data_IF_877565541619
#
_entry.id   IF_877565541619
#
_cell.length_a   1.000
_cell.length_b   1.000
_cell.length_c   1.000
_cell.angle_alpha   90.00
_cell.angle_beta   90.00
_cell.angle_gamma   90.00
#
_symmetry.space_group_name_H-M   'P 1'
#
loop_
_entity.id
_entity.type
_entity.pdbx_description
1 polymer ?
#
# COMPACT_ATOMS: atom_id res chain seq x y z
N UNK A 1 -32.17 -8.95 -14.25
CA UNK A 1 -31.47 -9.73 -13.05
C UNK A 1 -30.09 -8.99 -12.92
N UNK A 2 -29.64 -7.63 -12.50
CA UNK A 2 -28.41 -7.33 -12.19
C UNK A 2 -27.52 -8.38 -11.87
N UNK A 3 -26.37 -9.19 -12.26
CA UNK A 3 -25.16 -9.85 -12.17
C UNK A 3 -24.07 -8.85 -12.05
N UNK A 4 -24.19 -7.97 -10.69
CA UNK A 4 -22.67 -7.45 -9.87
C UNK A 4 -21.69 -8.29 -10.24
N UNK A 5 -20.95 -8.83 -10.94
CA UNK A 5 -19.78 -8.96 -11.03
C UNK A 5 -18.92 -7.64 -10.88
N UNK A 6 -18.24 -8.06 -9.73
CA UNK A 6 -16.84 -7.32 -9.50
C UNK A 6 -16.22 -7.48 -10.34
N UNK A 7 -15.72 -6.78 -11.05
CA UNK A 7 -14.63 -7.36 -12.41
C UNK A 7 -13.39 -7.18 -11.79
N UNK A 8 -12.64 -8.36 -11.31
CA UNK A 8 -11.27 -8.55 -10.28
C UNK A 8 -10.18 -8.09 -11.91
N UNK A 9 -9.94 -6.74 -11.84
CA UNK A 9 -9.19 -6.14 -12.69
C UNK A 9 -7.82 -7.15 -12.79
N UNK A 10 -7.61 -6.97 -14.02
CA UNK A 10 -6.24 -8.34 -14.55
C UNK A 10 -4.99 -7.07 -14.10
N UNK A 11 -3.81 -7.61 -14.11
CA UNK A 11 -2.75 -7.35 -13.80
C UNK A 11 -2.26 -6.11 -14.49
N UNK A 12 -2.21 -6.15 -15.94
CA UNK A 12 -2.12 -4.93 -16.86
C UNK A 12 -3.34 -4.21 -16.85
N UNK A 13 -4.08 -4.02 -16.37
CA UNK A 13 -4.96 -2.68 -16.32
C UNK A 13 -4.48 -1.87 -15.50
N UNK A 14 -3.59 -1.98 -14.60
CA UNK A 14 -2.60 -1.28 -13.65
C UNK A 14 -1.26 -1.16 -13.76
N UNK A 15 -0.80 -2.04 -14.06
CA UNK A 15 0.96 -2.01 -14.42
C UNK A 15 1.54 -2.33 -16.47
N UNK A 16 2.17 -1.48 -16.59
CA UNK A 16 2.88 -1.54 -17.65
C UNK A 16 3.53 -3.19 -17.74
N UNK A 17 3.13 -4.28 -17.99
CA UNK A 17 3.34 -5.35 -18.52
C UNK A 17 5.13 -5.52 -19.22
N UNK A 18 4.99 -4.95 -20.17
CA UNK A 18 6.09 -5.27 -21.44
C UNK A 18 7.31 -4.51 -20.46
N UNK A 19 7.29 -3.43 -19.37
CA UNK A 19 8.28 -3.01 -18.76
C UNK A 19 8.22 -3.79 -17.40
N UNK A 20 7.67 -4.18 -16.76
CA UNK A 20 7.78 -5.42 -15.99
C UNK A 20 8.74 -6.82 -16.02
N UNK A 21 8.04 -7.72 -17.15
CA UNK A 21 9.18 -7.96 -17.93
C UNK A 21 10.57 -8.09 -18.79
N UNK A 22 10.54 -6.39 -18.85
CA UNK A 22 11.75 -5.95 -19.58
C UNK A 22 12.78 -6.05 -18.01
N UNK A 23 12.10 -5.56 -16.58
CA UNK A 23 12.96 -4.90 -15.50
C UNK A 23 13.01 -6.08 -14.94
N UNK A 24 12.88 -7.32 -15.18
CA UNK A 24 12.92 -8.85 -14.61
C UNK A 24 14.37 -9.68 -15.89
N UNK A 25 14.27 -9.28 -16.62
CA UNK A 25 14.87 -9.83 -17.47
C UNK A 25 16.66 -10.05 -17.18
N UNK A 26 17.11 -11.46 -17.23
CA UNK A 26 18.28 -12.29 -16.64
C UNK A 26 18.43 -11.99 -15.05
N UNK A 27 16.63 -12.05 -14.54
CA UNK A 27 16.76 -12.43 -13.24
C UNK A 27 15.72 -13.58 -13.26
N UNK A 28 14.74 -13.22 -13.62
CA UNK A 28 13.84 -14.06 -14.13
C UNK A 28 13.09 -14.23 -15.08
N UNK A 29 13.08 -15.51 -15.93
CA UNK A 29 11.31 -15.07 -17.21
C UNK A 29 10.55 -15.55 -16.99
N UNK A 30 10.03 -14.32 -16.90
CA UNK A 30 8.52 -13.96 -17.08
C UNK A 30 7.73 -13.83 -18.31
N UNK A 31 6.72 -14.52 -18.61
CA UNK A 31 5.83 -15.07 -19.80
C UNK A 31 4.44 -14.73 -19.70
N UNK A 32 3.88 -13.96 -20.49
CA UNK A 32 2.44 -13.37 -20.79
C UNK A 32 1.62 -14.62 -21.29
N UNK A 33 1.87 -15.79 -21.82
CA UNK A 33 1.10 -16.65 -21.94
C UNK A 33 1.79 -17.98 -21.70
N UNK A 34 1.41 -18.84 -20.50
CA UNK A 34 1.17 -20.08 -20.49
C UNK A 34 1.84 -20.83 -21.99
N UNK A 35 2.86 -21.81 -21.90
CA UNK A 35 3.59 -22.64 -23.10
C UNK A 35 2.30 -23.33 -23.08
N UNK A 36 1.86 -24.22 -24.59
CA UNK A 36 1.62 -24.97 -24.58
C UNK A 36 1.70 -26.17 -24.50
N UNK A 37 2.64 -26.47 -23.53
CA UNK A 37 3.29 -28.07 -23.18
C UNK A 37 2.76 -28.01 -22.12
N UNK A 38 1.92 -26.78 -21.26
CA UNK A 38 1.71 -26.74 -19.82
C UNK A 38 0.29 -26.26 -19.92
N UNK A 39 -0.30 -27.15 -19.42
CA UNK A 39 -1.64 -27.54 -18.52
C UNK A 39 -1.74 -27.09 -17.11
N UNK A 40 -2.76 -25.67 -16.99
CA UNK A 40 -3.00 -25.48 -15.54
C UNK A 40 -3.84 -26.21 -14.81
N UNK A 41 -4.73 -27.28 -15.18
CA UNK A 41 -5.91 -27.96 -14.89
C UNK A 41 -4.97 -29.24 -14.00
N UNK A 42 -3.56 -29.41 -14.47
CA UNK A 42 -3.13 -30.24 -13.98
C UNK A 42 -1.88 -30.05 -12.82
N UNK A 43 -1.70 -28.72 -12.59
CA UNK A 43 -0.60 -28.48 -12.08
C UNK A 43 -0.69 -28.15 -10.65
N UNK A 44 0.16 -29.14 -9.43
CA UNK A 44 -0.14 -28.96 -8.33
C UNK A 44 0.10 -28.10 -7.82
N UNK A 45 -1.19 -27.67 -7.17
CA UNK A 45 -1.00 -26.12 -6.15
C UNK A 45 -0.26 -25.89 -5.00
N UNK A 46 0.72 -25.80 -4.18
CA UNK A 46 1.31 -25.04 -3.29
C UNK A 46 1.04 -24.21 -2.65
N UNK A 47 0.71 -24.01 -1.28
CA UNK A 47 0.32 -23.10 -0.84
C UNK A 47 1.82 -22.80 0.17
N UNK A 48 2.19 -21.34 -0.13
CA UNK A 48 3.04 -20.93 0.65
C UNK A 48 2.97 -19.49 1.14
N UNK A 49 3.99 -19.43 2.61
CA UNK A 49 3.84 -17.84 3.20
C UNK A 49 4.02 -17.18 2.00
N UNK A 50 4.09 -16.14 2.70
CA UNK A 50 4.71 -14.76 1.62
C UNK A 50 5.63 -14.53 2.94
N UNK A 51 7.17 -14.45 1.74
CA UNK A 51 8.39 -14.24 2.62
C UNK A 51 9.02 -15.11 3.09
N UNK A 52 8.92 -16.46 2.27
CA UNK A 52 9.19 -18.38 3.00
C UNK A 52 10.90 -17.65 2.95
N UNK A 53 11.60 -18.38 4.13
CA UNK A 53 12.75 -19.07 3.70
C UNK A 53 13.33 -20.27 2.93
N UNK A 54 14.66 -19.81 2.46
CA UNK A 54 15.44 -21.17 1.59
C UNK A 54 14.88 -22.35 2.45
N UNK A 55 15.32 -22.78 3.28
CA UNK A 55 14.84 -24.01 4.17
C UNK A 55 13.71 -24.57 3.98
N UNK A 56 12.64 -23.61 4.04
CA UNK A 56 10.65 -23.66 3.53
C UNK A 56 10.92 -24.33 2.32
N UNK A 57 11.21 -23.36 1.34
CA UNK A 57 11.30 -23.93 -0.10
C UNK A 57 11.92 -25.48 -0.35
N UNK A 58 13.15 -25.80 0.01
CA UNK A 58 14.11 -26.74 -0.06
C UNK A 58 13.11 -27.74 0.63
N UNK A 59 12.58 -27.92 1.63
CA UNK A 59 11.82 -28.91 2.35
C UNK A 59 10.04 -28.98 1.92
N UNK A 60 9.44 -27.93 1.62
CA UNK A 60 8.20 -27.90 1.06
C UNK A 60 7.96 -27.79 -0.37
N UNK A 61 8.63 -26.98 -0.93
CA UNK A 61 8.23 -26.68 -1.79
C UNK A 61 8.97 -27.75 -3.66
N UNK A 62 10.31 -27.51 -3.03
CA UNK A 62 10.99 -28.30 -4.26
C UNK A 62 11.29 -29.65 -4.56
N UNK A 63 10.40 -30.59 -3.51
CA UNK A 63 10.12 -31.97 -3.53
C UNK A 63 8.83 -32.29 -4.44
N UNK A 64 8.12 -31.36 -4.43
CA UNK A 64 7.15 -31.00 -5.44
C UNK A 64 7.17 -31.07 -6.41
N UNK A 65 7.89 -29.74 -6.96
CA UNK A 65 8.39 -28.89 -8.21
C UNK A 65 9.32 -30.01 -8.95
N UNK A 66 10.12 -30.94 -8.01
CA UNK A 66 10.84 -32.20 -8.90
C UNK A 66 10.29 -33.06 -9.36
N UNK A 67 9.07 -33.37 -8.43
CA UNK A 67 8.67 -34.56 -9.06
C UNK A 67 7.48 -34.39 -10.29
N UNK A 68 6.62 -32.97 -10.31
CA UNK A 68 5.89 -32.41 -11.19
C UNK A 68 6.39 -31.51 -12.30
N UNK A 69 7.56 -30.92 -12.08
CA UNK A 69 8.05 -30.34 -13.28
C UNK A 69 7.64 -28.72 -13.16
N UNK A 70 5.95 -28.85 -13.14
CA UNK A 70 5.63 -27.59 -13.23
C UNK A 70 4.67 -27.25 -11.77
N UNK A 71 4.42 -26.36 -10.99
CA UNK A 71 3.83 -26.36 -10.20
C UNK A 71 2.74 -24.77 -10.06
N UNK A 72 1.57 -24.75 -9.34
CA UNK A 72 1.38 -23.49 -8.93
C UNK A 72 1.50 -22.79 -7.50
N UNK A 73 2.16 -21.70 -7.59
CA UNK A 73 2.65 -21.41 -5.99
C UNK A 73 1.26 -20.91 -5.68
N UNK A 74 -0.13 -20.71 -4.38
CA UNK A 74 -0.66 -19.92 -3.98
C UNK A 74 -0.31 -19.00 -2.76
N UNK A 75 0.26 -18.06 -2.89
CA UNK A 75 0.61 -17.12 -1.70
C UNK A 75 -0.22 -16.86 -0.67
N UNK A 76 0.05 -17.28 0.76
CA UNK A 76 -1.10 -16.17 1.57
C UNK A 76 -0.19 -15.49 2.21
N UNK A 77 -0.22 -14.28 3.06
CA UNK A 77 0.16 -13.38 4.09
C UNK A 77 -0.61 -13.67 5.19
N UNK A 78 0.59 -14.35 6.09
CA UNK A 78 -0.21 -14.52 7.93
C UNK A 78 -0.08 -12.91 8.46
N UNK A 79 -0.26 -13.11 9.38
CA UNK A 79 -0.47 -11.38 10.37
C UNK A 79 1.29 -10.70 10.41
N UNK A 80 1.22 -10.01 9.67
CA UNK A 80 2.62 -9.15 9.17
C UNK A 80 2.65 -8.62 10.78
N UNK A 81 3.58 -9.48 11.46
CA UNK A 81 4.10 -8.65 12.47
C UNK A 81 5.65 -8.09 12.41
N UNK A 82 5.71 -6.36 12.47
CA UNK A 82 6.79 -5.83 11.28
C UNK A 82 7.85 -6.01 13.22
N UNK A 83 7.66 -7.00 14.23
CA UNK A 83 8.74 -7.21 14.91
C UNK A 83 10.28 -7.29 14.38
N UNK A 84 10.92 -6.69 14.64
CA UNK A 84 12.56 -7.27 14.65
C UNK A 84 12.62 -8.67 14.42
N UNK A 85 12.45 -9.93 13.67
CA UNK A 85 13.52 -10.68 13.67
C UNK A 85 15.11 -10.27 13.92
N UNK A 86 15.67 -10.94 14.50
CA UNK A 86 17.08 -10.92 14.94
C UNK A 86 17.81 -11.66 14.06
N UNK A 87 17.09 -12.22 12.93
CA UNK A 87 17.81 -12.76 11.93
C UNK A 87 18.48 -11.91 11.02
N UNK A 88 19.92 -12.08 10.94
CA UNK A 88 20.39 -11.29 9.52
C UNK A 88 20.41 -12.12 8.36
N UNK A 89 19.00 -11.76 8.41
CA UNK A 89 18.82 -12.45 6.44
C UNK A 89 19.50 -11.38 5.52
N UNK A 90 20.12 -11.76 4.83
CA UNK A 90 20.72 -11.87 3.27
C UNK A 90 20.03 -10.69 2.86
N UNK A 91 19.97 -9.50 2.46
CA UNK A 91 19.41 -8.63 1.52
C UNK A 91 18.85 -9.43 0.22
N UNK A 92 17.39 -10.10 0.41
CA UNK A 92 17.19 -10.32 -1.00
C UNK A 92 16.72 -9.40 -2.16
N UNK A 93 17.86 -8.93 -2.71
CA UNK A 93 18.09 -7.94 -3.82
C UNK A 93 16.53 -8.46 -4.98
N UNK A 94 16.49 -9.50 -5.14
CA UNK A 94 15.67 -9.87 -5.76
C UNK A 94 14.26 -9.99 -5.85
N UNK A 95 13.72 -10.32 -4.57
CA UNK A 95 12.56 -9.84 -3.41
C UNK A 95 12.00 -8.44 -3.93
N UNK A 96 13.04 -7.54 -3.14
CA UNK A 96 13.00 -6.11 -3.54
C UNK A 96 12.95 -5.49 -4.95
N UNK A 97 13.84 -6.28 -5.70
CA UNK A 97 13.57 -5.75 -7.61
C UNK A 97 12.55 -5.87 -7.89
N UNK A 98 11.80 -7.04 -7.64
CA UNK A 98 10.95 -7.74 -7.76
C UNK A 98 8.91 -6.75 -7.15
N UNK A 99 9.08 -6.42 -5.95
CA UNK A 99 8.41 -5.57 -5.29
C UNK A 99 8.40 -4.43 -5.73
N UNK A 100 9.63 -3.62 -5.35
CA UNK A 100 9.50 -2.14 -5.47
C UNK A 100 10.21 -1.49 -6.43
N UNK A 101 10.89 -1.92 -7.36
CA UNK A 101 11.89 -1.92 -8.34
C UNK A 101 11.07 -2.15 -10.09
N UNK A 102 10.34 -2.97 -9.76
CA UNK A 102 9.97 -3.53 -11.61
C UNK A 102 8.08 -3.17 -11.47
N UNK A 103 7.67 -2.62 -11.09
CA UNK A 103 6.17 -2.30 -10.96
C UNK A 103 6.27 -0.59 -11.27
N UNK A 104 5.58 -0.58 -12.43
CA UNK A 104 6.11 1.03 -13.06
C UNK A 104 4.21 0.68 -13.71
N UNK A 105 3.03 1.90 -13.45
CA UNK A 105 1.61 2.35 -13.95
C UNK A 105 1.65 2.37 -14.66
N UNK A 106 0.35 1.76 -15.63
CA UNK A 106 -0.31 2.26 -16.56
C UNK A 106 -0.40 3.55 -16.78
N UNK A 107 -0.05 4.66 -18.10
CA UNK A 107 -0.41 5.95 -18.30
C UNK A 107 -1.43 6.55 -17.63
N UNK A 108 -2.73 6.19 -18.09
CA UNK A 108 -3.75 6.70 -17.16
C UNK A 108 -4.00 6.40 -15.65
N UNK A 109 -3.86 5.82 -15.22
CA UNK A 109 -3.47 5.48 -13.83
C UNK A 109 -2.84 6.77 -13.04
N UNK A 110 -1.37 6.61 -13.78
CA UNK A 110 -0.02 7.04 -13.53
C UNK A 110 -0.48 8.78 -13.56
N UNK A 111 -1.30 9.70 -14.92
CA UNK A 111 -1.97 10.81 -14.64
C UNK A 111 -2.99 11.00 -14.01
N UNK A 112 -3.57 10.28 -13.30
CA UNK A 112 -4.78 10.28 -12.12
C UNK A 112 -3.51 10.88 -10.83
N UNK A 113 -2.83 9.86 -11.03
CA UNK A 113 -2.33 9.71 -9.43
C UNK A 113 -0.64 11.36 -9.25
N UNK A 114 -0.60 11.82 -10.19
CA UNK A 114 0.50 12.54 -10.54
C UNK A 114 -0.52 14.23 -10.87
N UNK A 115 -1.33 14.03 -11.25
CA UNK A 115 -2.49 15.04 -11.01
C UNK A 115 -3.14 15.11 -10.04
N UNK A 116 -3.13 14.21 -9.07
CA UNK A 116 -3.80 14.57 -7.86
C UNK A 116 -2.52 15.04 -6.90
N UNK A 117 -1.12 14.14 -6.72
CA UNK A 117 -0.02 14.98 -6.28
C UNK A 117 0.07 16.42 -6.42
N UNK A 118 -0.02 16.85 -7.98
CA UNK A 118 0.35 18.20 -8.17
C UNK A 118 -0.50 18.96 -7.50
N UNK A 119 -1.78 18.85 -7.70
CA UNK A 119 -3.31 19.26 -6.80
C UNK A 119 -2.64 19.67 -5.12
N UNK A 120 -2.07 18.59 -4.73
CA UNK A 120 -1.92 18.52 -3.44
C UNK A 120 -0.62 19.39 -2.95
N UNK A 121 0.19 19.29 -3.61
CA UNK A 121 1.38 20.32 -3.48
C UNK A 121 0.81 21.72 -4.16
N UNK A 122 -0.26 22.38 -4.71
CA UNK A 122 -0.84 23.49 -5.25
C UNK A 122 -1.26 23.61 -3.99
N UNK A 123 -2.00 22.82 -2.97
CA UNK A 123 -2.74 23.40 -2.09
C UNK A 123 -1.60 23.49 -0.63
N UNK A 124 -0.66 23.06 -1.02
CA UNK A 124 0.94 23.40 0.39
C UNK A 124 1.52 24.67 -0.26
N UNK A 125 1.39 25.21 -1.18
CA UNK A 125 2.14 26.62 -1.81
C UNK A 125 2.77 27.13 -0.74
N UNK A 126 2.19 27.75 0.40
CA UNK A 126 2.41 27.89 1.56
C UNK A 126 3.61 27.75 2.43
N UNK A 127 3.87 25.98 2.28
CA UNK A 127 4.48 25.24 3.10
C UNK A 127 5.34 24.30 1.73
N UNK A 128 6.00 25.31 0.75
CA UNK A 128 6.78 24.82 -0.21
C UNK A 128 6.15 23.97 -1.15
N UNK A 129 4.84 23.69 -1.19
CA UNK A 129 4.29 22.75 -1.79
C UNK A 129 4.94 20.87 -0.82
N UNK A 130 5.06 21.12 0.05
CA UNK A 130 5.40 19.75 1.20
C UNK A 130 3.60 18.95 1.76
N UNK A 131 3.51 17.57 1.97
CA UNK A 131 2.17 17.18 2.00
C UNK A 131 2.70 15.86 2.93
N UNK A 132 1.77 16.01 3.49
CA UNK A 132 1.71 14.52 4.40
C UNK A 132 0.63 13.82 4.47
N UNK A 133 0.96 12.70 4.01
CA UNK A 133 -0.55 11.41 3.70
C UNK A 133 -0.59 10.67 4.75
N UNK A 134 -1.52 10.37 5.70
CA UNK A 134 -2.02 9.68 6.49
C UNK A 134 -2.62 8.58 6.25
N UNK A 135 -1.92 6.98 6.25
CA UNK A 135 -2.56 5.89 6.19
C UNK A 135 -4.07 6.17 7.58
N UNK A 136 -5.14 6.59 7.02
CA UNK A 136 -6.26 6.33 8.53
C UNK A 136 -7.23 6.07 6.82
N UNK A 137 -8.06 5.24 7.49
CA UNK A 137 -9.30 4.95 6.87
C UNK A 137 -10.76 4.54 8.02
N UNK A 138 -11.82 5.33 7.93
CA UNK A 138 -12.56 4.31 9.04
C UNK A 138 -13.35 3.39 9.23
N UNK A 139 -13.39 2.67 7.83
CA UNK A 139 -13.77 1.64 7.54
C UNK A 139 -13.23 0.82 7.87
N UNK A 140 -11.57 0.42 8.33
CA UNK A 140 -10.75 -0.15 8.19
C UNK A 140 -10.37 -0.26 10.14
N UNK A 141 -10.90 0.95 10.93
CA UNK A 141 -10.33 1.26 12.17
C UNK A 141 -11.49 0.94 13.00
N UNK A 142 -12.66 0.90 12.34
CA UNK A 142 -14.04 0.45 13.19
C UNK A 142 -13.93 -1.44 13.00
N UNK A 143 -13.79 -1.96 11.94
CA UNK A 143 -13.65 -3.32 11.59
C UNK A 143 -12.17 -4.14 12.67
N UNK A 144 -10.89 -3.13 13.05
CA UNK A 144 -10.15 -3.31 14.41
C UNK A 144 -10.66 -3.12 15.65
N UNK A 145 -11.63 -2.68 16.16
CA UNK A 145 -12.17 -1.77 17.41
C UNK A 145 -10.78 -1.31 17.71
N UNK A 146 -10.84 -0.18 17.14
CA UNK A 146 -9.28 0.47 17.68
C UNK A 146 -9.52 1.48 19.38
N UNK A 147 -9.92 0.68 20.17
CA UNK A 147 -10.32 1.20 21.87
C UNK A 147 -8.98 1.27 21.88
N UNK A 148 -8.55 1.90 23.16
CA UNK A 148 -7.27 2.02 23.70
C UNK A 148 -7.32 1.49 24.67
N UNK A 149 -6.46 0.48 24.43
CA UNK A 149 -6.00 -0.60 25.73
C UNK A 149 -5.29 0.47 26.72
N UNK A 150 -5.69 0.08 27.70
CA UNK A 150 -4.98 1.01 29.08
C UNK A 150 -3.42 -0.09 29.32
N UNK A 151 -2.99 -0.47 28.36
CA UNK A 151 -1.92 -1.41 29.08
C UNK A 151 -0.69 -0.98 28.14
N UNK A 152 0.63 -1.22 28.78
CA UNK A 152 1.75 -1.18 28.36
C UNK A 152 2.18 -1.72 27.17
N UNK A 153 1.02 -2.03 26.11
CA UNK A 153 1.62 -2.40 25.25
C UNK A 153 0.93 -1.95 23.80
N UNK A 154 2.61 -1.81 23.24
CA UNK A 154 2.02 -0.46 22.17
C UNK A 154 0.95 -0.43 20.89
N UNK A 155 -0.08 0.29 20.65
CA UNK A 155 -1.10 0.41 20.16
C UNK A 155 -1.26 0.09 18.58
N UNK A 156 -1.89 -0.96 18.16
CA UNK A 156 -1.79 -1.86 16.99
C UNK A 156 -2.15 -0.05 15.59
N UNK A 157 -3.37 0.56 16.20
CA UNK A 157 -4.10 1.34 15.59
C UNK A 157 -4.71 2.81 15.98
N UNK A 158 -4.55 4.02 15.39
CA UNK A 158 -4.87 5.22 15.77
C UNK A 158 -6.05 5.52 15.20
N UNK A 159 -7.03 6.35 15.99
CA UNK A 159 -8.31 7.03 15.54
C UNK A 159 -7.61 8.43 14.96
N UNK A 160 -8.54 9.17 14.30
CA UNK A 160 -8.17 10.97 13.72
C UNK A 160 -8.01 11.54 15.26
N UNK A 161 -8.51 11.78 15.97
CA UNK A 161 -8.07 12.63 16.98
C UNK A 161 -6.51 12.35 17.41
N UNK A 162 -6.17 10.45 17.76
CA UNK A 162 -4.96 10.27 17.93
C UNK A 162 -3.99 11.29 16.82
N UNK A 163 -4.19 10.78 15.85
CA UNK A 163 -3.26 11.21 14.77
C UNK A 163 -3.42 12.87 14.49
N UNK A 164 -4.86 13.21 14.98
CA UNK A 164 -4.45 15.13 14.88
C UNK A 164 -3.28 15.52 16.28
N UNK A 165 -3.41 14.98 17.35
CA UNK A 165 -2.83 14.99 18.23
C UNK A 165 -1.29 14.80 18.18
N UNK A 166 -1.50 13.96 17.59
CA UNK A 166 0.08 13.33 17.29
C UNK A 166 1.09 14.54 16.37
N UNK A 167 0.22 14.66 15.40
CA UNK A 167 1.05 15.82 14.35
C UNK A 167 1.32 17.14 15.10
N UNK A 168 0.14 17.62 15.47
CA UNK A 168 0.79 18.88 16.16
C UNK A 168 1.97 19.02 17.61
N UNK A 169 1.83 17.61 18.20
CA UNK A 169 2.84 17.51 19.03
C UNK A 169 4.47 16.77 18.44
N UNK A 170 4.03 16.35 17.28
CA UNK A 170 5.30 16.73 16.60
C UNK A 170 5.63 18.02 15.95
N UNK A 171 4.95 18.78 15.83
CA UNK A 171 5.04 20.59 15.49
C UNK A 171 4.96 20.82 14.31
N UNK A 172 3.90 20.00 13.70
CA UNK A 172 3.06 20.79 11.88
C UNK A 172 2.41 21.71 12.32
N UNK A 173 2.55 22.28 11.44
CA UNK A 173 1.49 23.80 11.58
C UNK A 173 0.11 23.45 11.58
N UNK A 174 -0.96 23.99 11.38
CA UNK A 174 -2.29 24.00 11.11
C UNK A 174 -2.67 24.18 9.59
N UNK A 175 -1.87 24.73 8.81
CA UNK A 175 -1.68 24.94 7.81
C UNK A 175 -1.43 23.73 6.61
N UNK A 176 -1.11 22.87 7.61
CA UNK A 176 -0.36 21.97 6.87
C UNK A 176 -1.17 21.16 6.03
N UNK A 177 -1.03 20.82 4.71
CA UNK A 177 -1.74 19.99 4.11
C UNK A 177 -1.53 18.51 4.20
N UNK A 178 -2.83 17.58 4.22
CA UNK A 178 -3.02 15.98 4.93
C UNK A 178 -3.92 15.69 3.68
N UNK A 179 -3.15 14.74 3.24
CA UNK A 179 -4.53 13.38 2.46
C UNK A 179 -4.40 12.42 2.97
N UNK A 180 -5.78 12.11 3.37
CA UNK A 180 -6.65 10.55 4.10
C UNK A 180 -6.16 9.67 2.61
N UNK A 181 -6.32 8.69 3.39
CA UNK A 181 -6.51 7.37 2.38
C UNK A 181 -7.69 6.73 2.21
N UNK A 182 -8.50 7.87 3.16
CA UNK A 182 -10.18 7.69 3.04
C UNK A 182 -10.56 7.96 1.65
N UNK A 183 -11.51 7.08 1.07
CA UNK A 183 -12.30 7.42 -0.29
C UNK A 183 -13.31 8.96 -0.08
N UNK A 184 -14.40 9.22 0.55
CA UNK A 184 -15.26 10.11 1.04
C UNK A 184 -14.91 10.47 2.22
N UNK A 185 -15.45 11.25 2.62
CA UNK A 185 -15.73 12.60 3.85
C UNK A 185 -16.78 11.16 4.71
N UNK A 186 -15.78 11.43 6.27
CA UNK A 186 -16.53 10.65 7.02
C UNK A 186 -16.60 11.65 7.92
N UNK A 187 -17.69 11.68 8.65
CA UNK A 187 -17.78 13.32 10.04
C UNK A 187 -16.59 12.75 11.20
N UNK A 188 -16.44 10.86 11.76
CA UNK A 188 -15.46 10.96 12.23
C UNK A 188 -14.11 11.60 12.42
N UNK A 189 -13.86 12.31 10.74
CA UNK A 189 -12.53 13.02 10.48
C UNK A 189 -12.63 14.56 11.09
N UNK A 190 -13.66 15.17 11.43
CA UNK A 190 -13.85 16.37 11.24
C UNK A 190 -12.83 16.97 12.48
N UNK A 191 -12.72 16.09 13.67
CA UNK A 191 -11.48 16.95 14.32
C UNK A 191 -9.95 16.91 14.05
N UNK A 192 -9.70 16.25 12.85
CA UNK A 192 -8.73 16.10 12.32
C UNK A 192 -8.51 17.50 11.23
N UNK A 193 -9.69 17.66 10.49
CA UNK A 193 -10.25 18.97 10.25
C UNK A 193 -10.41 20.00 10.56
N UNK A 194 -10.51 20.24 11.60
CA UNK A 194 -10.83 21.54 12.50
C UNK A 194 -9.49 21.66 13.39
N UNK A 195 -8.75 21.12 13.37
CA UNK A 195 -6.98 21.13 13.66
C UNK A 195 -6.45 21.63 12.35
N UNK A 196 -6.15 20.56 11.42
CA UNK A 196 -5.74 21.06 10.00
C UNK A 196 -7.05 20.99 8.88
N UNK A 197 -7.13 22.23 8.73
CA UNK A 197 -8.51 22.50 8.16
C UNK A 197 -8.18 22.36 6.07
N UNK A 198 -6.36 21.92 5.67
CA UNK A 198 -6.24 21.54 4.42
C UNK A 198 -5.93 19.86 4.45
N UNK A 199 -7.16 19.28 4.98
CA UNK A 199 -7.28 17.74 5.04
C UNK A 199 -8.48 17.62 3.72
N UNK A 200 -8.00 16.51 3.05
CA UNK A 200 -8.44 15.88 2.08
C UNK A 200 -8.37 14.39 1.83
N UNK A 201 -9.57 14.01 1.11
CA UNK A 201 -9.67 12.41 1.03
C UNK A 201 -9.65 12.65 -0.39
N UNK A 202 -9.72 11.06 -1.09
CA UNK A 202 -9.83 10.55 -2.65
C UNK A 202 -11.07 11.65 -3.42
N UNK A 203 -11.95 11.81 -3.01
CA UNK A 203 -13.04 12.64 -3.35
C UNK A 203 -12.88 14.09 -3.55
N UNK A 204 -11.97 14.66 -2.64
CA UNK A 204 -11.78 15.99 -2.61
C UNK A 204 -10.88 16.37 -3.73
N UNK A 205 -10.06 15.75 -4.36
CA UNK A 205 -8.05 15.84 -4.62
C UNK A 205 -8.93 15.40 -6.04
N UNK A 206 -9.23 14.28 -6.19
CA UNK A 206 -9.49 13.36 -7.69
C UNK A 206 -9.86 14.26 -8.78
N UNK A 207 -9.60 14.88 -9.93
CA UNK A 207 -10.46 15.53 -10.92
C UNK A 207 -11.72 14.95 -11.00
N UNK A 208 -12.57 16.10 -11.26
CA UNK A 208 -14.19 15.69 -11.35
C UNK A 208 -14.51 13.99 -12.89
N UNK A 209 -13.61 14.45 -13.22
CA UNK A 209 -13.91 13.78 -15.05
C UNK A 209 -13.45 12.60 -14.92
N UNK A 210 -12.48 12.23 -13.72
CA UNK A 210 -11.77 10.96 -13.68
C UNK A 210 -12.61 10.06 -12.29
N UNK A 211 -13.39 10.94 -11.13
CA UNK A 211 -13.80 9.79 -10.48
C UNK A 211 -15.09 9.01 -10.47
N UNK A 212 -15.52 9.14 -12.05
CA UNK A 212 -16.78 7.92 -12.32
C UNK A 212 -15.87 6.60 -12.69
N UNK A 213 -14.51 6.61 -13.15
CA UNK A 213 -13.81 5.30 -13.35
C UNK A 213 -12.74 4.90 -11.97
N UNK A 214 -11.93 5.90 -11.00
CA UNK A 214 -11.54 5.44 -10.27
C UNK A 214 -12.13 5.41 -9.04
N UNK A 215 -13.44 6.14 -9.22
CA UNK A 215 -13.98 6.04 -7.36
C UNK A 215 -15.47 5.34 -7.46
N UNK A 216 -15.82 4.71 -8.94
CA UNK A 216 -17.07 3.94 -8.83
C UNK A 216 -17.57 3.11 -8.03
N UNK A 217 -16.81 3.08 -7.50
CA UNK A 217 -16.89 1.37 -6.36
C UNK A 217 -15.98 1.64 -5.34
N UNK A 218 -16.57 2.41 -4.23
CA UNK A 218 -15.50 2.39 -2.86
C UNK A 218 -14.71 1.21 -2.44
N UNK A 219 -13.41 1.38 -2.02
CA UNK A 219 -12.50 0.25 -1.43
C UNK A 219 -11.93 -1.04 -2.69
N UNK A 220 -12.53 -0.54 -3.68
CA UNK A 220 -12.05 -0.70 -5.07
C UNK A 220 -10.21 -0.83 -5.21
N UNK A 221 -9.47 -1.91 -6.08
CA UNK A 221 -7.86 -2.27 -6.28
C UNK A 221 -7.56 -0.73 -6.56
N UNK A 222 -8.32 -0.19 -7.58
CA UNK A 222 -7.70 0.97 -8.03
C UNK A 222 -7.33 2.47 -7.11
N UNK A 223 -8.42 2.38 -6.06
CA UNK A 223 -8.33 3.54 -4.84
C UNK A 223 -7.26 2.78 -3.86
N UNK A 224 -6.79 1.58 -3.43
CA UNK A 224 -5.56 1.09 -3.06
C UNK A 224 -4.46 1.05 -3.62
N UNK A 225 -4.43 1.49 -4.62
CA UNK A 225 -3.18 2.09 -5.77
C UNK A 225 -3.10 3.27 -5.70
N UNK A 226 -3.73 4.14 -6.03
CA UNK A 226 -3.94 5.34 -5.63
C UNK A 226 -3.34 5.62 -4.25
N UNK A 227 -3.54 5.30 -2.97
CA UNK A 227 -3.34 5.74 -2.03
C UNK A 227 -1.79 4.98 -1.59
N UNK A 228 -1.19 3.66 -2.35
CA UNK A 228 -0.55 3.45 -2.33
C UNK A 228 0.68 4.50 -3.16
N UNK A 229 0.44 4.80 -4.19
CA UNK A 229 1.68 6.00 -4.97
C UNK A 229 1.62 7.09 -4.28
N UNK A 230 0.66 7.84 -3.95
CA UNK A 230 0.35 8.76 -3.48
C UNK A 230 0.83 8.69 -1.98
N UNK A 231 1.20 7.74 -1.22
CA UNK A 231 1.83 7.77 0.26
C UNK A 231 3.31 7.22 0.03
N UNK A 232 3.66 6.87 -1.00
CA UNK A 232 4.88 6.20 -1.22
C UNK A 232 5.61 7.84 -1.98
N UNK A 233 5.09 8.63 -2.72
CA UNK A 233 5.78 9.78 -3.49
C UNK A 233 5.37 10.93 -2.71
N UNK A 234 4.71 11.24 -1.24
CA UNK A 234 4.82 12.16 0.02
C UNK A 234 5.59 12.20 0.57
N UNK A 235 5.80 13.77 1.21
CA UNK A 235 6.99 14.26 1.82
C UNK A 235 7.32 13.59 3.57
N UNK A 236 5.91 13.13 3.95
CA UNK A 236 5.84 12.51 5.20
C UNK A 236 4.54 11.44 5.05
N UNK A 237 5.01 10.08 5.49
CA UNK A 237 4.27 8.91 5.39
C UNK A 237 4.21 8.80 6.93
N UNK A 238 2.32 8.98 7.99
CA UNK A 238 2.00 8.66 8.88
C UNK A 238 0.98 7.78 8.67
N UNK A 239 1.09 6.47 9.33
CA UNK A 239 0.13 4.79 8.63
C UNK A 239 -0.39 5.06 10.48
N UNK A 240 -1.49 5.48 10.64
CA UNK A 240 -2.42 5.36 11.75
C UNK A 240 -2.52 3.40 11.91
N UNK A 241 -2.62 2.66 11.04
CA UNK A 241 -2.40 1.17 11.22
C UNK A 241 -1.10 0.76 11.08
N UNK A 242 -1.51 -0.43 11.87
CA UNK A 242 0.01 -1.53 11.85
C UNK A 242 -0.06 -2.23 10.51
N UNK A 243 0.15 -2.83 9.88
CA UNK A 243 -0.07 -3.53 8.81
C UNK A 243 0.48 -4.02 7.53
N UNK A 244 0.58 -4.83 6.42
CA UNK A 244 0.71 -4.55 4.76
C UNK A 244 1.09 -3.95 4.79
N UNK A 245 -0.22 -2.68 4.46
CA UNK A 245 -0.46 -1.82 3.44
C UNK A 245 0.88 -0.71 4.13
N UNK A 246 1.01 -0.07 5.46
CA UNK A 246 2.03 0.24 6.23
C UNK A 246 3.93 -0.32 5.68
N UNK A 247 3.52 -2.13 5.76
CA UNK A 247 5.39 -2.27 4.85
C UNK A 247 5.09 -1.95 4.13
N UNK A 248 4.50 -2.54 2.69
CA UNK A 248 4.55 -1.93 1.36
C UNK A 248 5.17 -0.35 1.14
N UNK A 249 4.48 0.79 1.82
CA UNK A 249 4.21 1.92 1.27
C UNK A 249 6.08 2.10 2.14
N UNK A 250 6.43 1.65 2.83
CA UNK A 250 7.60 1.73 3.74
C UNK A 250 8.39 1.44 2.82
N UNK A 251 8.17 -0.27 2.34
CA UNK A 251 9.53 -0.51 1.76
C UNK A 251 9.49 0.23 -0.15
N UNK A 252 8.40 0.79 -0.57
CA UNK A 252 8.51 1.57 -1.88
C UNK A 252 9.57 2.71 -1.61
N UNK A 253 9.07 3.40 0.13
CA UNK A 253 10.29 4.40 0.29
C UNK A 253 11.11 4.45 0.41
N UNK A 254 11.44 3.35 1.23
CA UNK A 254 12.96 3.68 0.99
C UNK A 254 13.09 3.06 -0.73
N UNK A 255 13.06 2.65 -1.07
CA UNK A 255 13.47 2.36 -2.54
C UNK A 255 13.76 3.86 -3.35
N UNK A 256 12.58 4.77 -3.07
CA UNK A 256 12.41 6.48 -3.87
C UNK A 256 13.65 6.99 -2.94
N UNK A 257 14.33 6.59 -1.47
CA UNK A 257 14.98 7.35 -1.13
C UNK A 257 14.08 8.77 -0.21
N UNK A 258 12.59 8.02 0.32
CA UNK A 258 11.74 9.06 0.90
C UNK A 258 11.73 8.75 2.27
N UNK A 259 12.56 8.50 3.24
CA UNK A 259 12.93 7.71 4.47
C UNK A 259 11.61 8.03 5.55
N UNK A 260 10.90 9.44 5.49
CA UNK A 260 10.29 10.38 6.24
C UNK A 260 9.19 9.31 6.69
N UNK A 261 8.74 8.99 7.62
CA UNK A 261 8.08 8.47 8.35
C UNK A 261 7.56 8.49 9.77
N UNK A 262 6.41 8.68 10.37
CA UNK A 262 6.37 9.23 11.41
C UNK A 262 5.43 8.34 11.79
N UNK A 263 5.58 7.06 12.82
CA UNK A 263 4.91 6.22 13.21
C UNK A 263 4.18 6.75 14.53
N UNK A 264 2.75 6.90 14.60
CA UNK A 264 2.35 7.32 16.10
C UNK A 264 3.07 6.39 17.25
N UNK A 265 2.90 7.19 17.93
CA UNK A 265 3.48 6.28 19.88
C UNK A 265 3.04 7.24 20.38
N UNK A 266 2.79 6.90 21.91
CA UNK A 266 2.62 7.42 22.99
C UNK A 266 3.77 7.64 23.30
N UNK A 267 3.88 9.53 23.41
CA UNK A 267 4.52 10.60 23.83
C UNK A 267 4.92 11.12 25.01
N UNK A 268 5.44 10.25 25.72
CA UNK A 268 5.06 11.38 27.75
C UNK A 268 5.71 12.41 27.17
N UNK A 269 4.61 13.09 28.21
CA UNK A 269 4.67 14.61 28.41
C UNK A 269 5.91 14.99 29.17
#
# INVERSE_FOLDING_TARGET
>A
MVQNTMSLRNFEDIYDVEKFMKSLDGVVKVVKQLPNEISIRDLAAVKVPNRVTEDHIVENVQPIFKSKGNIRLATYFPTVNMRKTTQKSSVDSVSCLGMFGTLELQPEVSEVVDSMIERLRTLSRKSDGLFIAVDLRVDVLENKNCHGSGTNVAKSCYNAQEIALFLRKVGFDTDTTIYLTQSKWNNSLSVLKDIFPKTYTKENIMPEEKKGKFLEFEGSELEKVIDFYICSKSDVFVPALSGLFYANVAGKRIALGKPQILVPADIPG
#
